data_IF_802827724882
#
_entry.id   IF_802827724882
#
_cell.length_a   1.000
_cell.length_b   1.000
_cell.length_c   1.000
_cell.angle_alpha   90.00
_cell.angle_beta   90.00
_cell.angle_gamma   90.00
#
_symmetry.space_group_name_H-M   'P 1'
#
loop_
_entity.id
_entity.type
_entity.pdbx_description
1 polymer ?
#
# COMPACT_ATOMS: atom_id res chain seq x y z
N UNK A 1 -34.26 71.61 23.26
CA UNK A 1 -33.93 71.53 21.35
C UNK A 1 -32.58 71.01 21.84
N UNK A 2 -32.27 69.93 21.90
CA UNK A 2 -31.14 68.58 21.96
C UNK A 2 -31.51 67.35 21.34
N UNK A 3 -31.11 66.78 20.12
CA UNK A 3 -31.58 65.75 19.45
C UNK A 3 -30.44 65.35 19.24
N UNK A 4 -29.76 63.94 20.41
CA UNK A 4 -28.76 62.68 20.01
C UNK A 4 -29.28 62.44 18.87
N UNK A 5 -28.68 62.03 17.49
CA UNK A 5 -28.72 61.28 16.83
C UNK A 5 -27.23 60.07 16.97
N UNK A 6 -27.46 58.83 17.56
CA UNK A 6 -26.25 58.08 17.67
C UNK A 6 -26.17 57.08 16.15
N UNK A 7 -25.61 57.36 15.52
CA UNK A 7 -24.88 56.65 14.45
C UNK A 7 -24.98 54.85 14.57
N UNK A 8 -25.78 54.03 14.71
CA UNK A 8 -25.21 52.86 15.01
C UNK A 8 -24.31 52.52 13.76
N UNK A 9 -23.33 52.22 13.57
CA UNK A 9 -22.55 51.25 12.65
C UNK A 9 -22.83 49.92 12.91
N UNK A 10 -23.69 49.61 11.98
CA UNK A 10 -23.71 48.38 11.92
C UNK A 10 -22.80 47.16 10.64
N UNK A 11 -21.98 46.85 10.87
CA UNK A 11 -20.62 46.44 10.55
C UNK A 11 -21.50 44.66 10.34
N UNK A 12 -21.87 45.05 9.38
CA UNK A 12 -22.42 43.53 8.02
C UNK A 12 -20.98 42.75 8.59
N UNK A 13 -20.44 42.50 9.19
CA UNK A 13 -19.74 41.41 9.01
C UNK A 13 -20.36 39.73 7.65
N UNK A 14 -19.42 39.87 6.90
CA UNK A 14 -19.84 39.27 5.77
C UNK A 14 -19.33 37.87 5.76
N UNK A 15 -20.33 37.01 6.48
CA UNK A 15 -19.66 35.08 6.56
C UNK A 15 -19.48 34.49 5.33
N UNK A 16 -18.43 35.30 4.86
CA UNK A 16 -17.67 34.62 3.71
C UNK A 16 -17.98 32.80 3.53
N UNK A 17 -18.76 32.37 2.38
CA UNK A 17 -19.15 30.81 2.70
C UNK A 17 -18.24 30.38 2.76
N UNK A 18 -17.96 29.46 4.06
CA UNK A 18 -16.90 27.99 4.74
C UNK A 18 -17.28 27.20 3.33
N UNK A 19 -15.85 27.73 2.40
CA UNK A 19 -15.88 26.45 1.35
C UNK A 19 -15.60 24.99 2.04
N UNK A 20 -16.30 24.16 1.75
CA UNK A 20 -16.69 22.95 2.28
C UNK A 20 -15.20 21.98 1.64
N UNK A 21 -14.25 21.81 1.93
CA UNK A 21 -13.03 21.11 2.26
C UNK A 21 -13.05 20.46 0.69
N UNK A 22 -12.55 20.58 -0.53
CA UNK A 22 -12.73 19.99 -1.57
C UNK A 22 -11.77 18.22 -1.20
N UNK A 23 -12.84 17.40 -1.14
CA UNK A 23 -12.01 16.17 -0.87
C UNK A 23 -10.77 16.11 -2.62
N UNK A 24 -9.55 15.33 -1.65
CA UNK A 24 -8.37 14.50 -2.77
C UNK A 24 -9.60 13.40 -3.54
N UNK A 25 -9.23 13.70 -4.61
CA UNK A 25 -9.79 12.75 -5.34
C UNK A 25 -8.55 11.31 -5.68
N UNK A 26 -9.22 10.42 -5.63
CA UNK A 26 -8.68 8.71 -5.88
C UNK A 26 -7.41 8.91 -6.94
N UNK A 27 -5.95 8.63 -6.92
CA UNK A 27 -5.05 9.33 -7.28
C UNK A 27 -4.58 8.25 -8.53
N UNK A 28 -4.52 8.27 -9.67
CA UNK A 28 -4.08 7.23 -10.79
C UNK A 28 -2.66 6.98 -10.57
N UNK A 29 -2.36 5.70 -10.34
CA UNK A 29 -0.87 4.97 -10.55
C UNK A 29 -0.05 5.40 -12.25
N UNK A 30 1.19 6.02 -11.62
CA UNK A 30 2.04 5.61 -12.97
C UNK A 30 2.07 4.63 -14.04
N UNK A 31 2.34 5.39 -15.28
CA UNK A 31 2.44 3.43 -16.27
C UNK A 31 3.60 2.76 -15.86
N UNK A 32 4.55 3.09 -15.28
CA UNK A 32 5.13 2.26 -14.71
C UNK A 32 5.94 2.89 -13.34
N UNK A 33 6.19 2.17 -12.40
CA UNK A 33 7.26 2.78 -10.98
C UNK A 33 8.00 1.71 -10.83
N UNK A 34 9.27 2.30 -9.70
CA UNK A 34 9.41 1.71 -9.14
C UNK A 34 9.68 2.32 -7.89
N UNK A 35 9.92 1.14 -6.79
CA UNK A 35 9.70 1.68 -5.03
C UNK A 35 10.64 0.47 -4.15
N UNK A 36 10.92 1.07 -3.44
CA UNK A 36 11.55 0.34 -2.67
C UNK A 36 10.76 0.11 -1.35
N UNK A 37 10.92 -0.66 -0.38
CA UNK A 37 9.73 -0.72 0.38
C UNK A 37 10.33 -1.28 1.47
N UNK A 38 9.95 -1.04 3.02
CA UNK A 38 9.76 -1.72 4.56
C UNK A 38 9.00 -2.27 4.38
N UNK A 39 8.35 -3.78 5.16
CA UNK A 39 7.38 -4.37 5.37
C UNK A 39 7.27 -4.96 6.49
N UNK A 40 6.48 -4.26 7.49
CA UNK A 40 6.36 -4.72 9.09
C UNK A 40 5.15 -5.81 9.07
N UNK A 41 5.02 -7.00 9.97
CA UNK A 41 4.06 -7.93 10.13
C UNK A 41 4.06 -7.98 11.95
N UNK A 42 2.62 -8.43 12.13
CA UNK A 42 2.36 -8.35 13.29
C UNK A 42 1.24 -9.82 13.23
N UNK A 43 1.34 -10.67 14.61
CA UNK A 43 0.50 -11.48 14.61
C UNK A 43 -0.80 -11.28 14.62
N UNK A 44 -1.88 -12.36 13.89
CA UNK A 44 -2.96 -12.34 14.39
C UNK A 44 -3.55 -12.15 15.58
N UNK A 45 -3.05 -13.16 16.47
CA UNK A 45 -3.69 -13.55 17.94
C UNK A 45 -2.87 -12.47 19.06
N UNK A 46 -2.84 -11.21 18.62
CA UNK A 46 -2.46 -10.50 19.78
C UNK A 46 -3.79 -9.38 19.49
N UNK A 47 -4.04 -9.55 20.22
CA UNK A 47 -5.67 -8.31 20.64
C UNK A 47 -5.10 -7.01 21.52
N UNK A 48 -3.61 -6.75 22.11
CA UNK A 48 -3.56 -6.09 22.20
C UNK A 48 -2.59 -4.86 21.24
N UNK A 49 -2.18 -5.83 20.09
CA UNK A 49 -1.85 -4.90 18.90
C UNK A 49 -2.87 -4.11 17.98
N UNK A 50 -2.01 -2.41 18.14
CA UNK A 50 -3.61 -1.97 17.07
C UNK A 50 -3.08 -2.34 15.95
N UNK A 51 -4.05 -2.01 15.12
CA UNK A 51 -4.13 -1.66 13.24
C UNK A 51 -3.63 -0.77 12.97
N UNK A 52 -2.91 -1.42 11.91
CA UNK A 52 -2.12 0.00 10.96
C UNK A 52 -3.46 0.45 9.99
N UNK A 53 -2.90 1.63 10.06
CA UNK A 53 -1.40 2.43 9.48
C UNK A 53 -0.75 2.79 10.66
N UNK A 54 0.71 1.68 11.21
CA UNK A 54 1.51 2.67 12.37
C UNK A 54 2.05 3.72 11.47
N UNK A 55 1.90 4.84 12.35
CA UNK A 55 2.46 6.13 11.73
C UNK A 55 3.94 6.14 11.35
N UNK A 56 4.76 5.48 12.38
CA UNK A 56 5.95 5.40 11.99
C UNK A 56 6.50 3.89 11.45
N UNK A 57 5.47 3.16 10.71
CA UNK A 57 6.04 2.16 10.16
C UNK A 57 6.18 0.94 11.03
N UNK A 58 6.34 1.09 12.23
CA UNK A 58 6.32 0.26 12.77
C UNK A 58 5.50 0.23 14.51
N UNK A 59 4.59 -1.16 14.69
CA UNK A 59 3.70 -1.11 15.45
C UNK A 59 4.40 -0.93 17.33
N UNK A 60 3.76 -0.22 17.84
CA UNK A 60 4.30 0.34 19.25
C UNK A 60 4.43 -0.70 20.15
N UNK A 61 3.83 -2.09 19.73
CA UNK A 61 3.82 -3.39 20.60
C UNK A 61 4.85 -4.42 20.51
N UNK A 62 5.52 -4.85 21.16
CA UNK A 62 6.21 -6.65 20.39
C UNK A 62 5.05 -7.52 20.73
N UNK A 63 5.02 -8.33 19.69
CA UNK A 63 5.92 -8.66 18.88
C UNK A 63 5.54 -8.58 17.32
N UNK A 64 6.79 -7.87 16.95
CA UNK A 64 6.95 -7.66 15.42
C UNK A 64 8.03 -8.70 13.95
N UNK A 65 7.77 -8.33 13.10
CA UNK A 65 8.90 -9.03 12.06
C UNK A 65 8.75 -7.23 11.31
N UNK A 66 10.16 -6.96 11.11
CA UNK A 66 10.99 -6.28 10.28
C UNK A 66 11.46 -6.66 8.80
N UNK A 67 10.93 -6.09 7.09
CA UNK A 67 11.80 -6.81 6.34
C UNK A 67 11.86 -5.50 5.33
N UNK A 68 12.37 -5.74 4.39
CA UNK A 68 12.91 -4.94 2.82
C UNK A 68 12.31 -5.43 1.82
N UNK A 69 12.44 -4.62 0.68
CA UNK A 69 12.40 -5.56 -0.54
C UNK A 69 12.35 -4.08 -1.37
N UNK A 70 12.14 -4.45 -2.43
CA UNK A 70 11.42 -3.44 -3.64
C UNK A 70 10.50 -4.02 -4.80
N UNK A 71 9.29 -3.22 -5.42
CA UNK A 71 9.00 -3.64 -6.59
C UNK A 71 9.29 -2.75 -7.46
N UNK A 72 8.91 -3.44 -8.85
CA UNK A 72 8.58 -2.55 -9.96
C UNK A 72 7.56 -3.09 -10.68
N UNK A 73 6.49 -1.99 -11.35
CA UNK A 73 5.61 -2.45 -11.84
C UNK A 73 5.28 -1.90 -13.29
N UNK A 74 5.20 -2.90 -14.02
CA UNK A 74 4.76 -2.53 -15.51
C UNK A 74 3.50 -2.70 -15.82
N UNK A 75 2.53 -2.82 -15.53
CA UNK A 75 1.00 -3.04 -16.18
C UNK A 75 0.93 -3.27 -17.77
N UNK A 76 1.20 -2.09 -18.00
CA UNK A 76 1.22 -2.66 -19.89
C UNK A 76 2.02 -3.19 -20.31
N UNK A 77 3.28 -3.70 -19.72
CA UNK A 77 3.75 -4.85 -20.09
C UNK A 77 2.61 -6.77 -19.37
N UNK A 78 1.91 -5.74 -18.21
CA UNK A 78 1.21 -7.15 -17.46
C UNK A 78 2.39 -7.65 -16.55
N UNK A 79 2.77 -7.09 -16.06
CA UNK A 79 4.76 -7.34 -15.05
C UNK A 79 4.19 -6.79 -14.21
N UNK A 80 4.54 -7.32 -12.67
CA UNK A 80 4.60 -6.53 -11.38
C UNK A 80 5.74 -7.86 -10.76
N UNK A 81 6.64 -7.28 -10.19
CA UNK A 81 7.78 -7.91 -9.55
C UNK A 81 8.20 -7.14 -7.92
N UNK A 82 7.75 -8.11 -6.94
CA UNK A 82 8.15 -7.91 -5.40
C UNK A 82 9.17 -8.82 -4.98
N UNK A 83 10.61 -8.25 -4.72
CA UNK A 83 11.55 -9.20 -4.51
C UNK A 83 11.88 -8.69 -2.52
N UNK A 84 11.76 -9.87 -1.92
CA UNK A 84 11.84 -9.96 -0.60
C UNK A 84 13.01 -10.14 -0.04
N UNK A 85 13.76 -9.33 0.62
CA UNK A 85 15.03 -9.44 1.06
C UNK A 85 15.17 -10.31 2.91
N UNK A 86 14.46 -9.90 3.26
CA UNK A 86 14.51 -10.46 4.63
C UNK A 86 13.38 -11.86 5.04
N UNK A 87 12.09 -11.74 4.45
CA UNK A 87 10.83 -12.39 4.87
C UNK A 87 10.01 -12.17 3.47
N UNK A 88 9.45 -13.21 3.22
CA UNK A 88 8.46 -13.19 2.25
C UNK A 88 7.10 -12.50 2.87
N UNK A 89 6.02 -12.71 2.13
CA UNK A 89 4.66 -11.78 2.60
C UNK A 89 4.20 -12.55 3.17
N UNK A 90 2.74 -12.38 4.40
CA UNK A 90 2.26 -13.19 5.46
C UNK A 90 1.14 -13.39 4.89
N UNK A 91 1.50 -13.53 3.30
CA UNK A 91 -0.04 -14.77 3.19
C UNK A 91 0.06 -16.43 3.28
N UNK A 92 1.37 -16.70 3.64
CA UNK A 92 1.84 -18.00 3.62
C UNK A 92 1.99 -18.69 5.31
N UNK A 93 1.00 -19.54 4.96
CA UNK A 93 0.96 -20.33 6.18
C UNK A 93 2.12 -21.37 6.27
N UNK A 94 2.87 -21.70 7.32
CA UNK A 94 3.07 -21.23 8.97
C UNK A 94 4.13 -20.44 9.14
N UNK A 95 4.91 -20.41 8.30
CA UNK A 95 6.22 -19.58 8.90
C UNK A 95 6.97 -18.71 7.23
N UNK A 96 6.82 -17.62 6.86
CA UNK A 96 7.39 -17.11 5.64
C UNK A 96 8.34 -16.16 5.98
N UNK A 97 9.45 -16.46 7.08
CA UNK A 97 10.78 -16.19 7.29
C UNK A 97 11.85 -16.80 6.69
N UNK A 98 11.62 -16.10 5.04
CA UNK A 98 12.18 -16.04 4.48
C UNK A 98 12.47 -15.19 2.74
N UNK A 99 13.40 -15.17 2.68
CA UNK A 99 13.68 -14.12 1.27
C UNK A 99 12.84 -14.84 0.36
N UNK A 100 12.01 -14.50 -0.99
CA UNK A 100 10.85 -14.31 -1.74
C UNK A 100 10.97 -13.32 -2.99
N UNK A 101 10.44 -13.77 -4.34
CA UNK A 101 9.99 -12.86 -4.96
C UNK A 101 9.00 -13.39 -5.76
N UNK A 102 8.24 -12.42 -5.51
CA UNK A 102 6.48 -12.50 -5.91
C UNK A 102 6.40 -11.82 -7.02
N UNK A 103 6.37 -12.66 -8.17
CA UNK A 103 5.77 -11.97 -9.67
C UNK A 103 4.61 -12.57 -9.84
N UNK A 104 4.08 -11.68 -11.37
CA UNK A 104 2.77 -12.31 -12.41
C UNK A 104 3.47 -11.96 -13.58
N UNK A 105 3.23 -13.17 -14.76
CA UNK A 105 3.44 -13.22 -15.72
C UNK A 105 2.14 -13.72 -16.24
N UNK A 106 1.85 -12.85 -17.42
CA UNK A 106 0.89 -13.43 -18.33
C UNK A 106 -0.25 -14.36 -17.49
N UNK A 107 -1.43 -12.96 -16.70
CA UNK A 107 -1.85 -13.27 -15.73
C UNK A 107 -1.78 -14.33 -14.77
N UNK A 108 -0.85 -14.87 -14.61
CA UNK A 108 -0.11 -15.48 -13.37
C UNK A 108 0.66 -15.48 -12.43
N UNK A 109 0.64 -15.78 -11.06
CA UNK A 109 1.08 -14.95 -10.31
C UNK A 109 2.11 -16.34 -9.77
N UNK A 110 3.26 -16.04 -9.85
CA UNK A 110 4.10 -16.98 -9.41
C UNK A 110 4.70 -16.38 -8.15
N UNK A 111 5.61 -17.37 -7.61
CA UNK A 111 6.30 -17.31 -6.17
C UNK A 111 7.92 -17.95 -6.35
N UNK A 112 9.23 -17.12 -6.09
CA UNK A 112 10.69 -17.82 -6.37
C UNK A 112 10.74 -18.16 -4.78
N UNK A 113 11.07 -19.32 -4.12
CA UNK A 113 11.21 -19.40 -2.87
C UNK A 113 12.56 -20.37 -2.52
N UNK A 114 13.79 -20.11 -1.88
CA UNK A 114 14.26 -21.46 -1.36
C UNK A 114 13.75 -22.83 -1.13
N UNK A 115 14.65 -24.00 -2.02
CA UNK A 115 13.71 -25.01 -1.77
C UNK A 115 13.46 -25.55 -0.75
N UNK A 116 14.19 -25.38 0.39
CA UNK A 116 14.36 -25.54 1.83
C UNK A 116 13.00 -25.74 2.84
N UNK A 117 12.38 -24.26 2.01
CA UNK A 117 10.99 -24.04 2.52
C UNK A 117 9.70 -24.48 2.05
N UNK A 118 10.09 -25.45 1.29
CA UNK A 118 8.67 -27.15 0.69
C UNK A 118 7.70 -25.89 -0.39
N UNK A 119 7.92 -24.40 -0.57
CA UNK A 119 7.11 -23.57 -1.32
C UNK A 119 8.21 -23.87 -2.76
N UNK A 120 9.62 -23.97 -2.87
CA UNK A 120 10.26 -23.60 -3.70
C UNK A 120 10.85 -24.87 -5.07
N UNK A 121 11.49 -25.00 -6.37
CA UNK A 121 11.86 -23.12 -6.53
C UNK A 121 11.08 -22.40 -6.42
N UNK A 122 9.94 -22.82 -7.62
CA UNK A 122 9.31 -21.99 -7.96
C UNK A 122 7.72 -22.60 -7.98
N UNK A 123 6.56 -21.68 -7.43
CA UNK A 123 5.09 -22.42 -7.49
C UNK A 123 4.04 -21.52 -8.49
N UNK A 124 3.36 -22.04 -8.68
CA UNK A 124 1.93 -20.90 -9.01
C UNK A 124 1.26 -20.63 -7.69
N UNK A 125 1.08 -19.30 -7.60
CA UNK A 125 0.28 -18.79 -6.06
C UNK A 125 -1.16 -18.41 -6.75
N UNK A 126 -1.26 -18.19 -7.60
CA UNK A 126 -3.05 -17.82 -8.43
C UNK A 126 -2.73 -17.36 -9.81
N UNK A 127 -4.02 -17.96 -10.70
CA UNK A 127 -4.02 -17.69 -11.70
C UNK A 127 -5.46 -16.72 -11.92
N UNK A 128 -5.35 -16.06 -12.85
CA UNK A 128 -5.83 -15.06 -13.39
C UNK A 128 -5.54 -13.87 -12.60
N UNK A 129 -4.65 -13.44 -12.01
CA UNK A 129 -3.97 -12.25 -11.35
C UNK A 129 -3.34 -11.33 -12.21
N UNK A 130 -3.37 -10.64 -12.48
CA UNK A 130 -2.65 -9.28 -13.08
C UNK A 130 -2.28 -7.95 -12.32
N UNK A 131 -1.65 -7.10 -12.54
CA UNK A 131 -1.19 -6.10 -11.74
C UNK A 131 -2.61 -5.42 -11.41
N UNK A 132 -2.57 -4.33 -10.38
CA UNK A 132 -3.16 -3.68 -10.44
C UNK A 132 -3.50 -3.01 -11.49
N UNK A 133 -4.66 -2.64 -12.50
CA UNK A 133 -4.76 -1.72 -13.24
C UNK A 133 -4.59 -0.01 -12.71
N UNK A 134 -4.25 0.87 -13.77
CA UNK A 134 -4.05 1.95 -13.31
C UNK A 134 -4.86 2.99 -12.58
N UNK A 135 -6.15 2.76 -12.70
CA UNK A 135 -7.29 3.50 -11.74
C UNK A 135 -8.14 2.59 -11.14
N UNK A 136 -7.18 1.50 -10.62
CA UNK A 136 -8.18 0.91 -9.19
C UNK A 136 -8.50 1.69 -8.14
N UNK A 137 -7.97 2.54 -7.53
CA UNK A 137 -8.14 3.35 -6.83
C UNK A 137 -9.09 4.29 -7.09
N UNK A 138 -9.61 4.36 -8.12
CA UNK A 138 -10.72 4.77 -8.76
C UNK A 138 -12.40 4.01 -7.36
N UNK A 139 -12.43 2.87 -7.85
CA UNK A 139 -13.73 2.10 -7.22
C UNK A 139 -13.34 2.18 -5.41
N UNK A 140 -12.31 2.79 -4.92
CA UNK A 140 -12.05 3.13 -3.96
C UNK A 140 -12.40 4.75 -3.11
N UNK A 141 -12.93 5.56 -4.17
CA UNK A 141 -12.52 6.95 -3.67
C UNK A 141 -13.69 7.71 -3.13
N UNK A 142 -14.86 6.45 -2.32
CA UNK A 142 -15.87 7.28 -1.77
C UNK A 142 -15.30 6.80 -0.30
N UNK A 143 -14.07 5.92 0.02
CA UNK A 143 -13.38 5.40 1.19
C UNK A 143 -12.59 6.04 1.52
N UNK A 144 -12.40 7.33 1.08
CA UNK A 144 -11.42 8.25 1.48
C UNK A 144 -11.54 8.77 3.06
N UNK A 145 -11.03 8.39 3.97
CA UNK A 145 -11.15 8.71 5.31
C UNK A 145 -10.14 10.00 6.23
N UNK A 146 -9.53 10.74 5.61
CA UNK A 146 -8.09 11.45 6.02
C UNK A 146 -7.09 12.12 5.47
N UNK A 147 -6.14 12.74 6.36
CA UNK A 147 -5.46 12.77 5.78
C UNK A 147 -3.95 13.01 7.47
N UNK A 148 -3.18 12.66 7.43
CA UNK A 148 -1.68 12.86 8.27
C UNK A 148 -0.56 13.64 7.96
N UNK A 149 -0.46 13.60 8.99
CA UNK A 149 1.27 14.94 8.48
C UNK A 149 2.32 13.81 8.90
N UNK A 150 3.35 13.43 7.68
CA UNK A 150 4.43 12.80 8.51
C UNK A 150 4.39 11.49 8.76
N UNK A 151 4.95 10.48 7.40
CA UNK A 151 5.04 8.44 7.71
C UNK A 151 6.37 8.66 8.18
N UNK A 152 6.72 7.70 9.35
CA UNK A 152 7.98 7.34 9.79
C UNK A 152 8.37 8.49 10.19
N UNK A 153 8.33 9.25 11.19
CA UNK A 153 8.61 10.40 11.88
C UNK A 153 9.69 10.18 12.12
N UNK A 154 9.88 9.03 13.10
CA UNK A 154 10.93 8.04 13.83
C UNK A 154 11.75 7.83 12.58
N UNK A 155 11.79 7.57 11.75
CA UNK A 155 12.18 7.05 10.64
C UNK A 155 12.67 8.15 9.24
N UNK A 156 12.70 9.23 9.56
CA UNK A 156 12.52 10.15 8.55
C UNK A 156 12.29 9.72 7.34
N UNK A 157 11.29 9.05 6.92
CA UNK A 157 10.94 8.46 5.97
C UNK A 157 10.29 9.45 4.45
N UNK A 158 9.12 9.88 4.90
CA UNK A 158 8.13 10.95 4.31
C UNK A 158 7.88 12.25 4.81
N UNK A 159 8.14 13.66 4.95
CA UNK A 159 7.55 14.55 5.27
C UNK A 159 6.84 15.50 4.51
N UNK A 160 5.68 14.78 4.48
CA UNK A 160 4.75 15.72 3.43
C UNK A 160 3.09 15.01 4.03
N UNK A 161 2.05 15.97 3.26
CA UNK A 161 1.03 15.39 3.70
C UNK A 161 0.27 14.08 3.01
N UNK A 162 0.10 12.74 3.70
CA UNK A 162 -0.52 11.67 3.12
C UNK A 162 -2.67 11.68 3.25
N UNK A 163 -2.76 11.32 2.21
CA UNK A 163 -4.17 11.10 1.94
C UNK A 163 -4.43 9.58 2.16
N UNK A 164 -5.83 9.40 2.97
CA UNK A 164 -5.80 7.79 3.31
C UNK A 164 -7.22 7.10 2.11
N UNK A 165 -7.34 5.88 1.98
CA UNK A 165 -8.37 4.97 1.92
C UNK A 165 -8.23 4.07 2.49
N UNK A 166 -9.60 3.67 2.85
CA UNK A 166 -9.64 2.01 3.55
C UNK A 166 -10.14 1.27 2.77
N UNK A 167 -9.68 -0.45 2.68
CA UNK A 167 -11.03 -0.83 2.06
C UNK A 167 -11.50 -1.85 2.69
N UNK A 168 -12.64 -1.49 2.37
CA UNK A 168 -13.70 -2.46 3.42
C UNK A 168 -13.74 -4.22 2.73
N UNK A 169 -14.27 -4.53 3.74
CA UNK A 169 -14.29 -5.84 3.60
C UNK A 169 -15.52 -6.13 2.77
N UNK A 170 -15.75 -7.46 1.82
CA UNK A 170 -16.35 -7.90 1.03
C UNK A 170 -17.47 -8.46 1.66
N UNK A 171 -17.77 -9.22 2.74
CA UNK A 171 -18.89 -10.02 3.65
C UNK A 171 -19.21 -9.46 4.68
N UNK A 172 -19.97 -9.71 5.16
CA UNK A 172 -20.52 -9.21 6.35
C UNK A 172 -19.93 -10.33 7.59
N UNK A 173 -18.91 -11.38 7.03
CA UNK A 173 -18.45 -12.35 8.11
C UNK A 173 -16.89 -11.60 8.39
N UNK A 174 -17.33 -11.04 9.69
CA UNK A 174 -16.43 -10.31 10.10
C UNK A 174 -15.58 -10.85 11.08
N UNK A 175 -14.31 -11.27 10.06
CA UNK A 175 -12.77 -11.96 10.99
C UNK A 175 -12.86 -10.46 11.77
N UNK A 176 -13.63 -10.46 12.82
CA UNK A 176 -13.21 -9.63 14.17
C UNK A 176 -13.07 -7.89 13.93
N UNK A 177 -12.58 -7.65 12.60
CA UNK A 177 -12.77 -6.02 12.28
C UNK A 177 -13.36 -5.64 10.89
N UNK A 178 -14.17 -4.26 10.92
CA UNK A 178 -14.77 -3.73 9.87
C UNK A 178 -13.77 -3.43 8.43
N UNK A 179 -12.89 -3.47 8.76
CA UNK A 179 -11.78 -3.23 7.06
C UNK A 179 -10.78 -4.29 6.82
N UNK A 180 -11.13 -4.42 5.77
CA UNK A 180 -9.49 -5.48 5.19
C UNK A 180 -8.14 -4.76 5.26
N UNK A 181 -8.37 -3.46 4.69
CA UNK A 181 -6.92 -2.92 4.36
C UNK A 181 -7.13 -1.04 4.21
N UNK A 182 -6.06 -0.46 3.59
CA UNK A 182 -6.11 0.66 3.50
C UNK A 182 -4.65 0.79 2.28
N UNK A 183 -4.59 2.46 1.65
CA UNK A 183 -3.60 2.58 0.92
C UNK A 183 -3.46 4.20 1.28
N UNK A 184 -2.32 4.20 1.16
CA UNK A 184 -1.67 5.58 1.55
C UNK A 184 -0.98 6.47 0.44
N UNK A 185 -1.73 7.50 0.01
CA UNK A 185 -0.79 8.01 -1.14
C UNK A 185 -0.48 9.74 -0.61
N UNK A 186 0.76 9.97 -1.37
CA UNK A 186 1.33 11.49 -0.90
C UNK A 186 0.55 12.38 -1.66
N UNK A 187 0.52 13.52 -0.85
CA UNK A 187 -0.67 14.46 -1.79
C UNK A 187 -0.20 15.58 -2.59
N UNK A 188 1.42 15.49 -2.08
CA UNK A 188 2.51 16.62 -3.04
C UNK A 188 2.16 15.59 -4.47
N UNK A 189 2.10 15.62 -5.75
CA UNK A 189 2.76 14.56 -6.57
C UNK A 189 4.23 14.89 -7.20
N UNK A 190 4.96 14.31 -7.88
CA UNK A 190 6.02 14.17 -8.65
C UNK A 190 6.09 14.67 -9.36
N UNK A 191 7.28 15.03 -10.15
CA UNK A 191 7.44 16.15 -11.33
C UNK A 191 6.62 15.62 -12.73
N UNK A 192 6.64 14.62 -12.89
CA UNK A 192 5.45 13.88 -13.32
C UNK A 192 3.98 13.74 -13.71
N UNK A 193 3.85 14.34 -12.37
CA UNK A 193 2.32 14.41 -12.22
C UNK A 193 1.48 13.45 -11.49
N UNK A 194 1.83 12.29 -11.01
CA UNK A 194 1.70 11.17 -10.52
C UNK A 194 2.02 11.62 -8.44
N UNK A 195 0.84 11.00 -8.04
CA UNK A 195 1.10 11.28 -6.72
C UNK A 195 1.80 9.48 -6.29
N UNK A 196 2.97 9.80 -5.46
CA UNK A 196 3.65 8.51 -4.64
C UNK A 196 2.71 7.85 -3.86
N UNK A 197 2.89 6.30 -4.17
CA UNK A 197 2.00 5.34 -3.41
C UNK A 197 3.27 5.39 -1.88
N UNK A 198 2.64 5.44 -1.03
CA UNK A 198 3.63 5.65 0.32
C UNK A 198 3.40 4.07 1.07
N UNK A 199 1.96 3.77 1.53
CA UNK A 199 1.56 3.00 1.81
C UNK A 199 0.67 2.17 1.27
N UNK A 200 0.61 0.75 2.15
CA UNK A 200 -0.06 -0.70 1.74
C UNK A 200 -0.23 -1.00 3.47
N UNK A 201 -1.59 -1.50 3.63
CA UNK A 201 -1.57 -2.37 5.07
C UNK A 201 -2.62 -2.94 4.39
N UNK A 202 -2.78 -4.43 5.31
CA UNK A 202 -4.00 -4.90 4.72
C UNK A 202 -3.84 -6.15 6.33
N UNK A 203 -4.95 -6.91 6.52
CA UNK A 203 -5.15 -8.29 7.18
C UNK A 203 -4.80 -9.31 6.36
N UNK A 204 -3.80 -10.05 6.97
CA UNK A 204 -3.53 -11.28 6.56
C UNK A 204 -3.59 -12.62 6.82
N UNK A 205 -3.37 -13.66 6.61
CA UNK A 205 -4.10 -14.83 7.28
C UNK A 205 -3.30 -15.37 8.47
N UNK A 206 -1.97 -14.52 9.31
CA UNK A 206 -1.03 -14.63 10.12
C UNK A 206 -1.43 -13.32 10.85
N UNK A 207 -1.71 -12.17 10.38
CA UNK A 207 -1.47 -11.39 10.92
C UNK A 207 -1.98 -9.96 10.62
N UNK A 208 -1.19 -8.61 11.06
CA UNK A 208 -1.56 -7.49 10.26
C UNK A 208 -0.34 -7.46 9.74
N UNK A 209 -0.27 -6.39 8.21
CA UNK A 209 0.92 -6.40 7.35
C UNK A 209 0.73 -4.57 7.41
N UNK A 210 2.01 -4.14 7.04
CA UNK A 210 2.07 -2.81 7.05
C UNK A 210 3.50 -2.60 5.89
N UNK A 211 3.29 -2.21 5.04
CA UNK A 211 4.34 -1.96 3.54
C UNK A 211 4.35 -0.37 3.49
N UNK A 212 5.47 0.35 4.02
CA UNK A 212 5.93 2.02 3.56
C UNK A 212 6.49 1.75 2.39
N UNK A 213 6.39 2.31 1.31
CA UNK A 213 6.75 2.85 0.40
C UNK A 213 8.26 3.74 0.20
N UNK A 214 8.97 3.53 -0.19
CA UNK A 214 10.47 4.46 -0.46
C UNK A 214 11.26 4.51 -1.55
N UNK A 215 11.65 5.64 -1.70
CA UNK A 215 12.16 5.90 -3.19
C UNK A 215 11.53 5.83 -4.27
N UNK A 216 10.14 5.96 -3.84
CA UNK A 216 9.46 5.84 -5.37
C UNK A 216 9.81 7.20 -6.16
N UNK A 217 9.50 6.29 -7.72
CA UNK A 217 9.88 6.72 -8.82
C UNK A 217 9.49 6.12 -9.84
N UNK A 218 8.78 7.27 -10.55
CA UNK A 218 7.84 7.07 -12.20
C UNK A 218 8.68 7.37 -13.66
N UNK A 219 10.12 7.87 -12.88
CA UNK A 219 11.08 8.36 -14.08
C UNK A 219 12.39 7.52 -14.12
N UNK A 220 13.36 7.70 -15.08
CA UNK A 220 14.50 7.25 -15.03
C UNK A 220 14.61 5.69 -15.25
N UNK A 221 15.81 5.38 -15.17
CA UNK A 221 16.53 3.75 -15.48
C UNK A 221 15.27 2.78 -14.90
N UNK A 222 14.74 2.84 -13.32
CA UNK A 222 14.41 1.91 -12.79
C UNK A 222 13.03 1.25 -12.89
N UNK A 223 12.44 2.07 -13.62
CA UNK A 223 11.07 1.52 -14.17
C UNK A 223 11.26 0.93 -15.31
N UNK A 224 12.28 0.63 -15.95
CA UNK A 224 12.59 -0.23 -17.62
C UNK A 224 13.28 -1.77 -16.78
N UNK A 225 13.60 -1.98 -15.56
CA UNK A 225 14.04 -2.75 -15.08
C UNK A 225 13.22 -4.29 -15.80
N UNK A 226 11.77 -4.09 -15.88
CA UNK A 226 10.91 -5.11 -16.79
C UNK A 226 11.22 -4.93 -18.06
N UNK A 227 11.80 -4.66 -19.61
CA UNK A 227 11.42 -4.23 -20.47
C UNK A 227 12.02 -5.73 -21.00
N UNK A 228 13.16 -6.12 -20.39
CA UNK A 228 13.77 -7.51 -21.24
C UNK A 228 13.42 -8.68 -20.05
N UNK A 229 12.24 -8.52 -19.74
CA UNK A 229 11.66 -9.62 -18.62
C UNK A 229 12.09 -11.09 -19.23
N UNK A 230 12.96 -11.34 -18.48
CA UNK A 230 12.80 -13.51 -19.23
C UNK A 230 12.32 -14.11 -17.80
N UNK A 231 11.06 -15.17 -18.47
CA UNK A 231 10.97 -15.94 -17.37
C UNK A 231 11.70 -16.82 -17.26
N UNK A 232 11.68 -16.79 -15.74
CA UNK A 232 12.92 -17.93 -14.72
C UNK A 232 12.39 -19.51 -15.49
N UNK A 233 13.71 -20.08 -15.70
CA UNK A 233 13.30 -21.39 -16.45
C UNK A 233 12.31 -22.85 -14.98
N UNK A 234 13.16 -22.15 -13.59
CA UNK A 234 12.93 -22.80 -12.53
C UNK A 234 11.09 -22.45 -12.51
N UNK A 235 10.50 -21.88 -13.54
CA UNK A 235 8.72 -20.98 -13.09
C UNK A 235 8.27 -22.23 -14.06
N UNK A 236 9.17 -22.89 -15.14
CA UNK A 236 8.45 -23.47 -15.67
C UNK A 236 7.50 -25.02 -15.42
N UNK A 237 6.55 -24.69 -14.49
CA UNK A 237 6.08 -25.82 -13.43
C UNK A 237 4.63 -25.35 -13.44
N UNK A 238 3.75 -26.48 -13.42
CA UNK A 238 2.88 -26.44 -12.92
C UNK A 238 2.39 -26.72 -11.21
N UNK A 239 3.13 -26.81 -10.49
CA UNK A 239 3.18 -26.72 -9.25
C UNK A 239 2.55 -25.48 -8.37
N UNK A 240 1.46 -26.29 -7.81
CA UNK A 240 0.33 -24.90 -6.82
C UNK A 240 1.71 -24.78 -5.61
N UNK A 241 1.25 -23.47 -5.30
CA UNK A 241 2.05 -23.29 -4.03
C UNK A 241 0.95 -24.14 -3.09
N UNK A 242 1.99 -24.74 -1.39
CA UNK A 242 0.90 -24.98 -0.67
C UNK A 242 0.68 -24.21 0.15
N UNK A 243 -0.08 -23.16 -0.19
CA UNK A 243 -0.77 -22.91 0.88
C UNK A 243 -1.93 -23.23 1.25
N UNK A 244 -2.26 -23.08 2.62
CA UNK A 244 -4.02 -23.23 3.05
C UNK A 244 -4.77 -21.76 3.25
N UNK A 245 -5.37 -21.86 2.31
CA UNK A 245 -6.49 -20.59 2.50
C UNK A 245 -6.95 -21.02 3.45
#
# INVERSE_FOLDING_TARGET
MWLLVSLTLVCKAVLSPSQVPILPSAPLLPPRFYTDFTITITSRDDDEMPIPPWIDGIPPLLPYAIGRGYSVYAPDLGIMVENYTDFCVPIFWPNAYFPCIFFNYNHTAYLITPIVNHYGPCCIYRTNWSPPHRDFMLQFEQYYVGSTWDMGVNRKVLKQLIDWWVIPHASGELHDHPVFGGFGFARQPLPSGYRPYVSFWYEGDIGWTHQIFENFTDTGPKIHLLDDFQFPDICNTDLACDFRP
#
